data_IF_866392133536
#
_entry.id   IF_866392133536
#
_cell.length_a   1.000
_cell.length_b   1.000
_cell.length_c   1.000
_cell.angle_alpha   90.00
_cell.angle_beta   90.00
_cell.angle_gamma   90.00
#
_symmetry.space_group_name_H-M   'P 1'
#
loop_
_entity.id
_entity.type
_entity.pdbx_description
1 polymer ?
#
# COMPACT_ATOMS: atom_id res chain seq x y z
N UNK A 1 -28.33 11.78 -7.17
CA UNK A 1 -29.12 10.56 -6.90
C UNK A 1 -28.74 10.05 -5.85
N UNK A 2 -28.87 9.36 -4.86
CA UNK A 2 -28.38 8.35 -3.18
C UNK A 2 -28.46 7.43 -3.65
N UNK A 3 -27.64 6.85 -4.11
CA UNK A 3 -27.51 5.83 -4.04
C UNK A 3 -27.47 4.90 -2.69
N UNK A 4 -28.74 4.20 -2.32
CA UNK A 4 -29.00 3.83 -1.27
C UNK A 4 -28.07 2.32 -1.38
N UNK A 5 -27.09 2.86 -0.16
CA UNK A 5 -25.80 1.69 0.32
C UNK A 5 -26.64 0.45 0.84
N UNK A 6 -27.10 -0.46 0.12
CA UNK A 6 -28.04 -1.42 1.08
C UNK A 6 -27.28 -2.45 1.27
N UNK A 7 -27.74 -3.25 2.32
CA UNK A 7 -27.14 -3.88 3.60
C UNK A 7 -25.56 -4.46 2.94
N UNK A 8 -26.08 -5.47 1.21
CA UNK A 8 -24.80 -5.92 0.76
C UNK A 8 -23.90 -4.98 0.56
N UNK A 9 -23.75 -3.97 0.30
CA UNK A 9 -22.67 -2.68 0.38
C UNK A 9 -21.74 -3.15 2.07
N UNK A 10 -22.55 -2.97 2.75
CA UNK A 10 -21.84 -3.36 4.44
C UNK A 10 -21.29 -4.73 4.13
N UNK A 11 -21.92 -6.27 3.94
CA UNK A 11 -21.40 -7.48 3.74
C UNK A 11 -20.21 -7.51 2.79
N UNK A 12 -19.98 -6.87 1.73
CA UNK A 12 -19.04 -6.73 0.54
C UNK A 12 -18.14 -5.55 1.22
N UNK A 13 -18.39 -4.68 1.88
CA UNK A 13 -16.90 -4.81 2.55
C UNK A 13 -16.25 -5.27 3.76
N UNK A 14 -17.43 -5.92 4.37
CA UNK A 14 -16.54 -6.40 6.11
C UNK A 14 -15.35 -7.48 5.59
N UNK A 15 -16.47 -8.15 4.70
CA UNK A 15 -15.93 -9.41 3.72
C UNK A 15 -14.29 -8.96 3.29
N UNK A 16 -14.30 -7.57 2.07
CA UNK A 16 -13.18 -6.97 1.71
C UNK A 16 -12.30 -7.16 2.74
N UNK A 17 -12.26 -6.37 4.20
CA UNK A 17 -11.68 -5.53 5.17
C UNK A 17 -10.83 -7.19 5.66
N UNK A 18 -11.78 -8.42 5.95
CA UNK A 18 -11.27 -9.50 6.37
C UNK A 18 -10.71 -10.33 5.98
N UNK A 19 -10.80 -10.24 4.22
CA UNK A 19 -9.60 -10.46 3.07
C UNK A 19 -8.54 -9.68 3.09
N UNK A 20 -8.17 -8.59 3.03
CA UNK A 20 -7.53 -7.50 3.05
C UNK A 20 -6.39 -7.52 4.55
N UNK A 21 -7.20 -7.37 5.70
CA UNK A 21 -6.32 -7.76 6.77
C UNK A 21 -5.23 -9.11 7.09
N UNK A 22 -6.31 -10.16 6.45
CA UNK A 22 -5.78 -11.04 6.07
C UNK A 22 -4.16 -11.12 5.32
N UNK A 23 -4.36 -10.74 4.36
CA UNK A 23 -3.62 -10.73 3.22
C UNK A 23 -2.05 -9.97 3.59
N UNK A 24 -2.64 -9.01 4.59
CA UNK A 24 -1.80 -7.90 5.43
C UNK A 24 -1.07 -8.49 6.58
N UNK A 25 -1.39 -9.95 7.06
CA UNK A 25 -1.24 -10.38 8.04
C UNK A 25 -1.58 -9.77 9.55
N UNK A 26 -2.49 -8.45 9.42
CA UNK A 26 -3.26 -7.89 10.39
C UNK A 26 -4.30 -8.58 11.28
N UNK A 27 -4.73 -9.54 10.91
CA UNK A 27 -5.68 -10.03 11.60
C UNK A 27 -5.20 -10.71 12.38
N UNK A 28 -6.18 -10.51 13.81
CA UNK A 28 -5.39 -11.45 14.63
C UNK A 28 -5.27 -13.21 14.94
N UNK A 29 -5.79 -13.63 14.06
CA UNK A 29 -5.51 -14.93 13.37
C UNK A 29 -3.91 -15.30 13.47
N UNK A 30 -3.40 -14.19 12.57
CA UNK A 30 -1.56 -14.26 12.46
C UNK A 30 -0.57 -13.96 13.48
N UNK A 31 -1.34 -13.45 14.86
CA UNK A 31 -0.21 -13.19 16.13
C UNK A 31 -0.05 -14.77 16.36
N UNK A 32 -0.83 -15.88 15.83
CA UNK A 32 0.15 -17.44 16.66
C UNK A 32 -0.83 -18.06 15.74
N UNK A 33 -0.69 -19.19 14.49
CA UNK A 33 -1.26 -19.60 13.82
C UNK A 33 -0.56 -20.80 13.11
N UNK A 34 -0.78 -22.00 12.78
CA UNK A 34 -0.67 -23.15 11.73
C UNK A 34 -0.85 -22.70 10.77
N UNK A 35 0.54 -23.33 10.14
CA UNK A 35 0.81 -23.48 8.91
C UNK A 35 2.52 -24.09 8.41
N UNK A 36 1.83 -25.06 7.65
CA UNK A 36 3.43 -26.25 7.01
C UNK A 36 4.26 -25.38 6.05
N UNK A 37 3.51 -24.43 5.29
CA UNK A 37 4.48 -22.96 4.80
C UNK A 37 4.94 -22.04 5.56
N UNK A 38 5.52 -21.63 4.81
CA UNK A 38 6.33 -20.27 5.57
C UNK A 38 5.18 -18.95 5.19
N UNK A 39 5.08 -17.86 6.13
CA UNK A 39 4.12 -17.32 6.39
C UNK A 39 4.22 -16.14 5.28
N UNK A 40 5.31 -16.12 4.47
CA UNK A 40 5.44 -15.35 3.25
C UNK A 40 5.00 -15.87 1.79
N UNK A 41 4.29 -17.19 2.24
CA UNK A 41 3.45 -17.76 1.02
C UNK A 41 2.10 -17.13 0.99
N UNK A 42 1.44 -16.55 2.33
CA UNK A 42 0.30 -16.30 2.41
C UNK A 42 -0.07 -14.75 2.80
N UNK A 43 1.30 -14.41 3.44
CA UNK A 43 1.14 -12.98 3.30
C UNK A 43 2.21 -12.57 3.17
N UNK A 44 1.33 -11.83 1.87
CA UNK A 44 2.16 -10.79 0.64
C UNK A 44 2.18 -9.04 1.05
N UNK A 45 0.90 -8.63 0.86
CA UNK A 45 1.24 -6.83 1.45
C UNK A 45 1.73 -6.60 2.45
N UNK A 46 2.42 -5.24 2.09
CA UNK A 46 3.44 -4.75 3.20
C UNK A 46 4.31 -5.94 3.57
N UNK A 47 4.52 -6.81 2.77
CA UNK A 47 6.12 -7.70 3.00
C UNK A 47 7.10 -7.34 2.26
N UNK A 48 8.58 -6.83 2.71
CA UNK A 48 9.62 -7.25 2.08
C UNK A 48 10.83 -8.35 1.86
N UNK A 49 10.74 -8.87 0.70
CA UNK A 49 10.80 -10.11 0.33
C UNK A 49 12.46 -10.80 1.14
N UNK A 50 13.30 -11.98 0.68
CA UNK A 50 14.70 -12.10 0.61
C UNK A 50 15.74 -11.86 -0.37
N UNK A 51 16.91 -11.86 -0.03
CA UNK A 51 17.85 -12.23 -0.88
C UNK A 51 17.66 -13.03 -1.67
N UNK A 52 18.15 -13.55 -2.64
CA UNK A 52 18.20 -15.02 -3.41
C UNK A 52 19.65 -14.98 -4.29
N UNK A 53 20.75 -15.89 -3.70
CA UNK A 53 21.66 -15.97 -4.24
C UNK A 53 22.38 -16.02 -5.84
N UNK A 54 21.22 -16.72 -6.34
CA UNK A 54 20.98 -17.46 -7.79
C UNK A 54 20.87 -16.78 -9.22
N UNK A 55 19.48 -15.78 -8.60
CA UNK A 55 18.46 -15.17 -9.91
C UNK A 55 19.20 -13.53 -9.81
N UNK A 56 20.54 -13.39 -10.91
CA UNK A 56 20.51 -12.83 -11.92
C UNK A 56 18.81 -12.06 -12.11
N UNK A 57 19.34 -10.33 -12.01
CA UNK A 57 17.83 -10.19 -12.30
C UNK A 57 17.64 -9.73 -13.82
N UNK A 58 18.10 -11.12 -14.58
CA UNK A 58 17.66 -11.54 -15.93
C UNK A 58 15.92 -11.40 -15.63
N UNK A 59 15.42 -9.88 -16.06
CA UNK A 59 13.67 -9.34 -16.60
C UNK A 59 13.55 -10.83 -17.24
N UNK A 60 12.34 -12.19 -16.82
CA UNK A 60 11.49 -12.46 -17.90
C UNK A 60 10.45 -13.41 -16.86
N UNK A 61 10.63 -13.68 -15.77
CA UNK A 61 9.57 -14.27 -14.75
C UNK A 61 9.07 -13.49 -14.50
N UNK A 62 7.34 -13.84 -14.67
CA UNK A 62 6.15 -12.83 -14.70
C UNK A 62 5.29 -12.92 -13.78
N UNK A 63 5.67 -13.96 -12.37
CA UNK A 63 5.20 -14.30 -11.22
C UNK A 63 6.11 -14.02 -9.74
N UNK A 64 7.12 -13.99 -10.06
CA UNK A 64 7.94 -14.15 -8.37
C UNK A 64 8.76 -12.26 -8.60
N UNK A 65 8.37 -11.32 -8.61
CA UNK A 65 8.13 -10.09 -8.27
C UNK A 65 8.06 -10.03 -6.97
N UNK A 66 9.31 -10.77 -5.75
CA UNK A 66 9.78 -10.44 -4.55
C UNK A 66 10.40 -9.23 -4.38
N UNK A 67 9.46 -8.05 -3.94
CA UNK A 67 10.33 -7.03 -4.01
C UNK A 67 10.76 -6.91 -2.78
N UNK A 68 12.19 -6.80 -2.28
CA UNK A 68 12.76 -6.95 -1.06
C UNK A 68 12.86 -5.54 -0.65
N UNK A 69 12.47 -4.22 -1.11
CA UNK A 69 12.68 -2.74 -0.82
C UNK A 69 10.97 -2.14 -1.05
N UNK A 70 10.95 -0.91 -0.31
CA UNK A 70 10.09 -0.41 -0.11
C UNK A 70 10.52 1.23 -0.31
N UNK A 71 10.16 2.42 -0.86
CA UNK A 71 10.93 3.41 -0.73
C UNK A 71 9.52 4.56 -1.15
N UNK A 72 10.30 6.11 -0.35
CA UNK A 72 9.25 6.68 -0.78
C UNK A 72 10.48 8.19 -1.68
N UNK A 73 9.88 8.92 -2.36
CA UNK A 73 10.74 9.85 -2.94
C UNK A 73 9.46 11.36 -2.50
N UNK A 74 10.51 12.81 -2.47
CA UNK A 74 9.95 13.85 -1.53
C UNK A 74 11.07 14.65 -2.55
N UNK A 75 10.23 16.51 -2.70
CA UNK A 75 11.40 17.19 -3.81
C UNK A 75 11.72 18.26 -2.16
N UNK A 76 12.64 18.74 -2.23
CA UNK A 76 13.00 19.82 -1.65
C UNK A 76 14.10 21.05 -2.27
N UNK A 77 13.74 22.07 -1.77
CA UNK A 77 14.43 23.22 -2.14
C UNK A 77 15.64 23.45 -1.98
N UNK A 78 15.46 23.49 -0.88
CA UNK A 78 16.94 23.81 0.86
C UNK A 78 16.87 22.63 1.33
N UNK A 79 18.06 22.32 1.51
CA UNK A 79 18.25 21.20 3.00
C UNK A 79 18.54 21.73 3.87
N UNK A 80 17.88 21.85 5.00
CA UNK A 80 18.02 22.43 6.32
C UNK A 80 18.09 21.68 7.29
N UNK A 81 17.69 20.64 7.66
CA UNK A 81 18.25 19.80 8.28
C UNK A 81 18.61 17.89 8.04
N UNK A 82 18.92 17.32 8.92
CA UNK A 82 18.74 15.77 8.73
C UNK A 82 17.07 15.86 9.05
N UNK A 83 16.81 14.29 8.68
CA UNK A 83 15.51 13.43 9.06
C UNK A 83 15.62 12.72 10.53
N UNK A 84 14.97 12.35 10.74
CA UNK A 84 14.43 11.26 11.93
C UNK A 84 13.66 10.33 11.14
N UNK A 85 13.93 8.97 10.98
CA UNK A 85 13.33 7.95 10.76
C UNK A 85 13.30 6.79 11.67
N UNK A 86 12.27 6.44 11.80
CA UNK A 86 11.63 5.22 12.74
C UNK A 86 11.01 4.25 11.87
N UNK A 87 12.12 3.12 11.98
CA UNK A 87 11.27 1.95 10.87
C UNK A 87 10.58 1.15 12.17
N UNK A 88 9.23 0.65 11.44
CA UNK A 88 8.53 -0.43 12.31
C UNK A 88 8.49 -1.87 11.21
N UNK A 89 8.26 -2.96 11.60
CA UNK A 89 8.09 -4.16 10.86
C UNK A 89 7.64 -5.25 11.89
N UNK A 90 7.70 -6.44 11.50
CA UNK A 90 7.21 -7.55 12.00
C UNK A 90 7.85 -8.50 11.71
N UNK A 91 8.60 -9.49 12.30
CA UNK A 91 9.03 -10.89 12.10
C UNK A 91 8.22 -12.13 12.80
N UNK A 92 8.21 -13.28 11.81
CA UNK A 92 7.93 -14.50 12.49
C UNK A 92 9.14 -15.43 12.55
N UNK A 93 8.12 -16.33 13.95
CA UNK A 93 9.13 -17.42 13.87
C UNK A 93 8.54 -18.67 14.35
N UNK A 94 9.37 -19.48 14.55
CA UNK A 94 8.41 -21.08 15.12
C UNK A 94 8.75 -21.17 16.02
N UNK A 95 7.41 -21.69 17.20
CA UNK A 95 7.26 -22.14 18.46
C UNK A 95 6.66 -23.54 18.58
N UNK A 96 7.20 -24.48 19.48
CA UNK A 96 6.22 -25.62 19.76
C UNK A 96 4.93 -25.47 19.79
N UNK A 97 3.96 -26.15 19.11
CA UNK A 97 2.42 -26.18 19.79
C UNK A 97 2.23 -26.42 20.78
N UNK A 98 1.26 -25.92 21.17
CA UNK A 98 0.42 -26.55 22.62
C UNK A 98 0.03 -27.61 22.44
N UNK A 99 -0.39 -28.10 23.32
CA UNK A 99 -1.30 -30.05 23.39
C UNK A 99 -2.40 -29.50 22.73
N UNK A 100 -3.43 -28.88 22.75
CA UNK A 100 -4.65 -28.67 22.40
C UNK A 100 -4.22 -28.22 20.63
N UNK A 101 -3.20 -26.97 20.24
CA UNK A 101 -2.94 -27.08 18.62
C UNK A 101 -2.40 -28.33 18.02
N UNK A 102 -1.86 -29.58 19.17
CA UNK A 102 -1.26 -30.41 18.32
C UNK A 102 -2.17 -31.18 17.93
N UNK A 103 -3.41 -31.28 18.97
CA UNK A 103 -4.41 -32.18 18.74
C UNK A 103 -5.82 -31.57 18.16
N UNK A 104 -5.61 -30.29 17.57
CA UNK A 104 -6.68 -30.21 16.04
C UNK A 104 -6.13 -30.11 14.72
N UNK A 105 -4.67 -30.26 15.28
CA UNK A 105 -3.74 -30.61 13.68
C UNK A 105 -4.01 -32.08 13.26
N UNK A 106 -3.98 -32.64 14.67
CA UNK A 106 -3.75 -33.82 13.53
C UNK A 106 -5.40 -34.66 13.56
N UNK A 107 -6.58 -33.93 13.33
CA UNK A 107 -7.91 -34.43 13.31
C UNK A 107 -8.27 -35.76 13.48
N UNK A 108 -8.33 -36.71 14.48
CA UNK A 108 -7.78 -37.77 14.57
C UNK A 108 -8.43 -38.85 13.50
N UNK A 109 -8.88 -38.54 12.81
CA UNK A 109 -9.42 -40.03 11.76
C UNK A 109 -8.86 -40.62 10.60
N UNK A 110 -8.14 -39.73 10.24
CA UNK A 110 -6.64 -40.03 9.21
C UNK A 110 -5.44 -40.22 9.68
N UNK A 111 -4.73 -40.40 10.89
CA UNK A 111 -3.65 -40.93 11.23
C UNK A 111 -3.55 -42.46 11.17
N UNK A 112 -2.87 -42.81 10.52
CA UNK A 112 -2.54 -44.16 11.07
C UNK A 112 -1.39 -44.23 12.13
N UNK A 113 -1.85 -45.15 13.37
CA UNK A 113 -1.13 -44.70 14.57
C UNK A 113 0.39 -45.92 14.27
N UNK A 114 1.18 -44.72 13.96
CA UNK A 114 2.56 -45.10 13.40
C UNK A 114 3.04 -44.87 14.72
N UNK A 115 4.49 -44.79 14.61
CA UNK A 115 5.72 -44.79 15.93
C UNK A 115 6.47 -43.28 16.47
N UNK A 116 5.71 -42.21 15.20
CA UNK A 116 6.44 -40.93 15.10
C UNK A 116 5.38 -40.49 14.57
N UNK A 117 4.91 -38.93 15.01
CA UNK A 117 4.03 -37.76 14.71
C UNK A 117 4.77 -36.96 14.42
N UNK A 118 4.26 -35.87 12.84
CA UNK A 118 4.49 -34.67 13.10
C UNK A 118 3.95 -33.48 13.78
N UNK A 119 5.07 -32.48 14.40
CA UNK A 119 4.48 -31.54 14.89
C UNK A 119 3.99 -30.97 14.05
N UNK A 120 2.68 -30.08 14.99
CA UNK A 120 2.42 -28.66 13.80
C UNK A 120 3.13 -27.72 13.62
N UNK A 121 3.38 -27.02 12.77
CA UNK A 121 4.25 -25.71 12.63
C UNK A 121 3.52 -24.34 12.92
N UNK A 122 3.58 -23.95 14.09
CA UNK A 122 2.96 -22.78 15.06
C UNK A 122 4.19 -21.78 14.15
N UNK A 123 3.27 -20.42 13.73
CA UNK A 123 3.98 -19.29 13.40
C UNK A 123 3.99 -18.44 14.17
N UNK A 124 4.81 -17.52 14.85
CA UNK A 124 4.37 -16.13 15.69
C UNK A 124 5.01 -15.16 15.37
N UNK A 125 4.34 -14.18 15.64
CA UNK A 125 4.39 -12.66 14.64
C UNK A 125 5.28 -12.06 16.15
N UNK A 126 6.26 -11.43 15.71
CA UNK A 126 6.78 -10.44 16.65
C UNK A 126 6.67 -8.97 16.27
N UNK A 127 6.14 -8.18 16.69
CA UNK A 127 5.96 -6.68 16.15
C UNK A 127 6.94 -5.94 16.47
N UNK A 128 7.76 -4.93 15.53
CA UNK A 128 9.30 -4.68 16.16
C UNK A 128 9.36 -3.01 15.39
N UNK A 129 9.31 -2.09 16.96
CA UNK A 129 9.57 -0.96 16.67
C UNK A 129 11.10 -0.71 16.73
N UNK A 130 12.00 -0.09 16.03
CA UNK A 130 13.38 0.78 15.79
C UNK A 130 12.99 1.56 16.94
N UNK A 131 14.62 2.02 17.27
CA UNK A 131 15.30 3.21 17.87
C UNK A 131 15.02 4.47 16.85
N UNK A 132 14.88 5.85 16.66
CA UNK A 132 14.59 6.77 15.99
C UNK A 132 16.35 7.03 15.49
N UNK A 133 16.40 7.01 14.01
CA UNK A 133 17.55 6.92 13.45
C UNK A 133 17.79 8.34 12.50
N UNK A 134 18.62 9.28 12.85
CA UNK A 134 18.94 10.21 12.45
C UNK A 134 19.59 9.95 11.59
N UNK A 135 19.08 10.61 9.81
CA UNK A 135 19.41 10.20 8.64
C UNK A 135 20.43 11.69 7.86
N UNK A 136 21.38 11.85 7.75
CA UNK A 136 21.95 12.97 6.33
C UNK A 136 21.21 12.58 5.65
N UNK A 137 21.01 13.96 4.34
CA UNK A 137 20.07 13.79 2.96
C UNK A 137 21.23 14.17 2.27
N UNK A 138 22.00 13.98 2.05
CA UNK A 138 23.51 13.67 1.31
C UNK A 138 23.86 12.34 1.22
N UNK A 139 23.29 11.36 0.93
CA UNK A 139 23.05 9.86 0.91
C UNK A 139 23.70 9.41 2.62
N UNK A 140 22.94 8.66 3.06
CA UNK A 140 22.94 7.73 3.88
C UNK A 140 22.65 6.62 4.40
N UNK A 141 23.68 5.21 5.22
CA UNK A 141 22.75 4.09 5.04
C UNK A 141 22.91 3.90 6.93
N UNK A 142 22.05 3.58 6.84
CA UNK A 142 22.25 2.23 8.50
C UNK A 142 21.23 1.05 8.78
N UNK A 143 22.34 0.40 9.16
CA UNK A 143 21.94 -1.26 9.63
C UNK A 143 20.61 -1.16 10.59
N UNK A 144 19.51 -1.78 10.59
CA UNK A 144 18.72 -2.25 11.69
C UNK A 144 19.34 -3.03 12.35
N UNK A 145 19.53 -3.16 13.84
CA UNK A 145 20.32 -3.97 14.94
C UNK A 145 18.97 -4.92 15.30
N UNK A 146 18.97 -6.28 15.00
CA UNK A 146 18.41 -7.35 15.43
C UNK A 146 18.51 -7.62 16.81
N UNK A 147 19.52 -7.92 17.02
CA UNK A 147 20.50 -8.92 18.52
C UNK A 147 19.65 -8.72 19.44
N UNK A 148 19.11 -8.04 19.99
CA UNK A 148 18.30 -7.72 20.91
C UNK A 148 17.33 -8.95 20.72
N UNK A 149 16.50 -8.65 19.70
CA UNK A 149 14.52 -8.91 19.18
C UNK A 149 15.18 -10.96 19.08
N UNK A 150 16.48 -11.24 18.54
CA UNK A 150 17.02 -12.56 18.12
C UNK A 150 17.38 -12.88 19.59
N UNK A 151 17.90 -12.22 20.30
CA UNK A 151 18.16 -12.80 21.88
C UNK A 151 16.77 -12.91 22.58
N UNK A 152 16.16 -12.13 22.36
CA UNK A 152 14.72 -12.39 23.10
C UNK A 152 13.65 -13.11 22.70
N UNK A 153 13.65 -13.57 21.14
CA UNK A 153 12.86 -14.65 20.22
C UNK A 153 13.47 -16.13 21.24
N UNK A 154 14.90 -16.10 21.26
CA UNK A 154 15.94 -17.53 21.51
C UNK A 154 15.33 -18.07 22.83
N UNK A 155 15.26 -16.50 23.96
CA UNK A 155 15.10 -17.19 25.11
C UNK A 155 13.83 -17.32 25.72
N UNK A 156 12.79 -17.29 24.58
CA UNK A 156 11.60 -17.98 24.80
C UNK A 156 11.36 -19.45 25.07
N UNK A 157 10.55 -19.56 26.11
CA UNK A 157 10.61 -21.28 26.48
C UNK A 157 9.70 -22.26 25.93
N UNK A 158 9.32 -21.52 24.36
CA UNK A 158 8.29 -22.34 23.26
C UNK A 158 9.43 -21.93 22.34
N UNK A 159 10.47 -21.35 21.97
CA UNK A 159 11.28 -21.50 21.05
C UNK A 159 11.44 -22.79 20.08
N UNK A 160 11.24 -22.61 18.76
CA UNK A 160 11.21 -24.15 18.04
C UNK A 160 12.69 -24.35 17.53
N UNK A 161 13.33 -25.59 17.89
CA UNK A 161 14.35 -25.86 17.15
C UNK A 161 14.24 -27.08 16.16
N UNK A 162 15.19 -27.36 15.53
CA UNK A 162 14.63 -28.58 14.62
C UNK A 162 13.85 -29.87 15.27
N UNK A 163 13.47 -30.35 15.23
CA UNK A 163 12.55 -31.47 15.47
C UNK A 163 11.38 -31.86 15.06
N UNK A 164 10.99 -32.57 14.18
CA UNK A 164 10.17 -32.46 13.61
C UNK A 164 9.07 -33.61 13.92
N UNK A 165 9.10 -34.30 14.65
CA UNK A 165 8.05 -35.62 15.56
C UNK A 165 8.31 -35.97 17.14
N UNK A 166 7.35 -36.38 17.15
CA UNK A 166 7.31 -37.18 18.20
C UNK A 166 6.54 -38.10 18.26
N UNK A 167 6.73 -39.44 19.59
CA UNK A 167 6.36 -40.62 19.32
C UNK A 167 4.53 -40.12 19.63
N UNK A 168 3.90 -41.41 19.26
CA UNK A 168 2.24 -41.12 19.08
C UNK A 168 1.66 -40.94 20.83
N UNK A 169 2.59 -42.22 21.67
CA UNK A 169 2.23 -42.34 23.20
C UNK A 169 2.27 -41.26 24.08
N UNK A 170 3.31 -39.58 23.44
CA UNK A 170 3.26 -38.37 23.84
C UNK A 170 1.76 -37.81 23.68
N UNK A 171 1.15 -38.39 22.80
CA UNK A 171 -0.59 -37.83 22.93
C UNK A 171 -1.40 -38.20 23.83
N UNK A 172 -0.99 -39.05 24.85
CA UNK A 172 -1.96 -39.63 25.62
C UNK A 172 -2.60 -38.81 26.82
N UNK A 173 -1.77 -37.52 27.22
CA UNK A 173 -1.89 -36.72 28.29
C UNK A 173 -1.18 -35.76 28.02
N UNK A 174 -1.34 -34.37 28.28
CA UNK A 174 -0.69 -33.18 28.47
C UNK A 174 0.50 -33.02 29.02
N UNK A 175 0.76 -33.75 30.03
CA UNK A 175 1.44 -33.81 30.59
C UNK A 175 2.90 -34.91 30.07
N UNK A 176 2.38 -35.47 29.43
CA UNK A 176 3.21 -36.62 28.43
C UNK A 176 3.83 -35.76 27.17
N UNK A 177 2.63 -35.20 26.46
CA UNK A 177 3.10 -34.34 25.34
C UNK A 177 4.24 -32.89 26.14
N UNK A 178 4.21 -32.08 26.93
CA UNK A 178 5.23 -31.35 27.48
C UNK A 178 6.37 -31.92 27.61
N UNK A 179 6.36 -33.56 28.24
CA UNK A 179 8.00 -34.40 28.22
C UNK A 179 8.49 -34.51 27.43
N UNK A 180 7.90 -34.63 26.33
CA UNK A 180 8.34 -35.00 25.30
C UNK A 180 9.02 -33.83 24.30
N UNK A 181 8.68 -32.59 24.25
CA UNK A 181 8.56 -31.40 24.03
C UNK A 181 10.64 -30.91 24.71
N UNK A 182 10.23 -30.83 26.02
CA UNK A 182 11.27 -30.65 26.92
C UNK A 182 12.84 -31.65 26.25
N UNK A 183 12.20 -33.06 25.92
CA UNK A 183 13.51 -33.51 25.47
C UNK A 183 13.46 -32.94 23.83
N UNK A 184 12.99 -32.47 23.07
CA UNK A 184 13.37 -31.54 21.98
C UNK A 184 13.78 -30.55 21.90
N UNK A 185 13.68 -29.65 23.19
CA UNK A 185 14.46 -28.34 23.68
C UNK A 185 15.66 -28.82 23.96
N UNK A 186 16.07 -29.92 24.53
CA UNK A 186 17.47 -30.25 24.68
C UNK A 186 18.36 -30.60 24.40
N UNK A 187 17.73 -30.82 22.84
CA UNK A 187 18.41 -31.56 21.47
C UNK A 187 19.06 -29.86 20.68
N UNK A 188 18.90 -28.93 21.10
CA UNK A 188 19.58 -28.09 20.54
C UNK A 188 20.10 -27.76 19.32
N UNK A 189 19.22 -27.84 18.41
CA UNK A 189 19.06 -27.81 17.12
C UNK A 189 17.97 -26.12 16.44
N UNK A 190 18.42 -25.37 17.32
CA UNK A 190 17.74 -24.41 17.02
C UNK A 190 18.82 -23.41 16.10
N UNK A 191 17.67 -22.58 15.16
CA UNK A 191 17.68 -21.77 13.55
C UNK A 191 18.97 -20.58 13.83
N UNK A 192 20.34 -20.40 12.88
CA UNK A 192 20.64 -19.32 13.49
C UNK A 192 19.94 -17.83 12.72
N UNK A 193 19.13 -17.18 13.52
CA UNK A 193 18.29 -16.21 13.10
C UNK A 193 19.70 -15.22 12.53
N UNK A 194 19.10 -14.44 11.42
CA UNK A 194 19.91 -13.76 11.03
C UNK A 194 19.23 -12.93 10.15
N UNK A 195 18.27 -12.10 10.68
CA UNK A 195 17.49 -10.86 10.10
C UNK A 195 18.52 -9.88 9.65
N UNK A 196 18.63 -9.04 8.24
CA UNK A 196 19.67 -8.11 7.83
C UNK A 196 18.45 -7.10 7.43
N UNK A 197 18.46 -5.77 7.42
CA UNK A 197 17.43 -4.79 6.87
C UNK A 197 18.40 -3.70 7.12
N UNK A 198 18.29 -2.49 5.90
CA UNK A 198 18.78 -1.08 5.71
C UNK A 198 18.27 -0.31 5.82
N UNK A 199 17.97 1.00 6.20
CA UNK A 199 17.50 2.53 5.72
C UNK A 199 18.65 3.22 5.09
N UNK A 200 18.12 3.79 3.95
CA UNK A 200 18.53 4.52 3.29
C UNK A 200 18.42 5.33 2.90
N UNK A 201 18.93 7.11 2.75
CA UNK A 201 18.58 8.14 2.58
C UNK A 201 19.41 8.24 0.97
N UNK A 202 18.89 8.71 -0.41
CA UNK A 202 19.46 8.79 -1.26
C UNK A 202 19.27 10.42 -1.79
N UNK A 203 20.16 10.88 -2.83
CA UNK A 203 19.77 12.55 -3.39
C UNK A 203 20.22 12.17 -4.53
N UNK A 204 19.41 12.91 -5.24
CA UNK A 204 19.52 12.55 -6.48
C UNK A 204 19.15 14.84 -6.97
N UNK A 205 19.52 14.76 -8.31
CA UNK A 205 19.49 16.57 -8.53
C UNK A 205 18.02 16.12 -9.70
N UNK A 206 16.78 17.35 -9.06
CA UNK A 206 15.93 17.22 -10.81
C UNK A 206 15.44 18.36 -10.23
N UNK A 207 14.87 18.69 -12.22
CA UNK A 207 14.76 19.76 -12.52
C UNK A 207 13.10 20.14 -12.74
N UNK A 208 12.03 20.96 -12.09
CA UNK A 208 11.15 21.40 -12.30
C UNK A 208 10.41 22.43 -12.79
N UNK A 209 9.52 22.82 -13.34
CA UNK A 209 9.30 24.08 -13.64
C UNK A 209 10.62 24.99 -13.77
N UNK A 210 12.15 24.67 -14.48
CA UNK A 210 12.87 25.88 -14.51
C UNK A 210 13.58 25.76 -13.23
N UNK A 211 13.33 25.20 -11.61
CA UNK A 211 14.04 25.33 -10.40
C UNK A 211 14.25 23.89 -10.88
N UNK A 212 15.40 24.01 -10.23
CA UNK A 212 16.41 23.02 -9.49
C UNK A 212 16.48 22.69 -7.92
N UNK A 213 16.14 21.44 -7.76
CA UNK A 213 15.79 20.59 -6.98
C UNK A 213 16.28 19.33 -6.02
N UNK A 214 16.42 19.30 -5.04
CA UNK A 214 16.44 18.28 -4.32
C UNK A 214 15.69 16.92 -4.65
N UNK A 215 15.86 16.01 -5.51
CA UNK A 215 14.93 14.74 -5.18
C UNK A 215 15.23 13.80 -4.03
N UNK A 216 15.12 13.57 -3.04
CA UNK A 216 15.48 12.56 -1.77
C UNK A 216 14.29 11.46 -1.78
N UNK A 217 14.99 10.07 -1.89
CA UNK A 217 14.38 8.98 -1.33
C UNK A 217 15.25 8.36 -0.07
N UNK A 218 13.80 7.59 0.08
CA UNK A 218 14.24 7.22 1.76
C UNK A 218 13.43 5.80 1.98
N UNK A 219 14.25 4.52 1.84
CA UNK A 219 13.79 3.61 1.90
C UNK A 219 14.13 2.42 2.66
N UNK A 220 13.57 1.59 2.69
CA UNK A 220 14.23 0.29 3.70
C UNK A 220 14.51 -0.99 2.64
N UNK A 221 15.29 -1.59 3.13
CA UNK A 221 15.92 -2.55 2.08
C UNK A 221 15.61 -4.26 2.98
N UNK A 222 15.37 -5.32 2.55
CA UNK A 222 15.25 -6.84 3.38
C UNK A 222 16.95 -6.86 2.95
N UNK A 223 17.80 -7.34 3.20
CA UNK A 223 19.00 -8.04 3.14
C UNK A 223 19.34 -9.27 2.98
N UNK A 224 18.20 -9.49 4.41
CA UNK A 224 18.58 -11.13 4.70
C UNK A 224 18.16 -12.09 3.42
N UNK A 225 19.38 -13.14 3.49
CA UNK A 225 19.49 -14.14 2.96
C UNK A 225 18.18 -14.95 3.25
N UNK A 226 18.13 -15.74 2.15
CA UNK A 226 17.03 -17.10 1.76
C UNK A 226 17.77 -18.34 3.05
N UNK A 227 16.41 -18.32 3.58
CA UNK A 227 16.98 -19.40 4.38
C UNK A 227 16.13 -20.70 4.60
N UNK A 228 15.93 -22.12 4.60
CA UNK A 228 15.25 -22.79 4.53
C UNK A 228 14.80 -22.90 5.82
N UNK A 229 15.35 -23.08 7.06
CA UNK A 229 14.78 -23.27 8.63
C UNK A 229 14.03 -21.97 9.27
N UNK A 230 14.15 -20.99 8.75
CA UNK A 230 13.47 -19.75 9.44
C UNK A 230 12.68 -19.05 8.34
N UNK A 231 11.84 -17.79 8.79
CA UNK A 231 11.28 -16.89 8.34
C UNK A 231 12.22 -15.60 7.94
N UNK A 232 12.46 -15.48 6.53
CA UNK A 232 13.21 -14.59 6.11
C UNK A 232 12.64 -13.35 5.59
N UNK A 233 11.71 -13.64 5.12
CA UNK A 233 10.89 -11.90 5.15
C UNK A 233 10.55 -10.87 6.32
N UNK A 234 10.20 -9.83 5.78
CA UNK A 234 10.04 -8.83 6.86
C UNK A 234 8.56 -8.34 6.58
N UNK A 235 8.08 -8.26 7.60
CA UNK A 235 6.45 -8.37 7.42
C UNK A 235 6.18 -7.03 8.11
N UNK A 236 4.77 -6.26 7.26
CA UNK A 236 4.49 -4.87 7.47
C UNK A 236 5.36 -3.65 7.98
N UNK A 237 5.98 -3.67 6.88
CA UNK A 237 6.77 -2.68 6.45
C UNK A 237 6.73 -1.27 6.46
N UNK A 238 7.08 -0.29 7.62
CA UNK A 238 7.04 1.01 7.57
C UNK A 238 8.07 1.87 8.08
N UNK A 239 7.70 3.39 7.80
CA UNK A 239 8.66 4.26 8.17
C UNK A 239 7.63 5.71 8.44
N UNK A 240 7.79 5.78 9.53
CA UNK A 240 7.72 7.14 10.07
C UNK A 240 9.02 8.02 10.21
N UNK A 241 8.96 9.03 9.03
CA UNK A 241 9.36 10.28 8.77
C UNK A 241 9.12 11.27 9.28
N UNK A 242 10.37 12.13 10.11
CA UNK A 242 10.19 13.42 10.50
C UNK A 242 10.82 14.19 9.73
N UNK A 243 10.39 15.27 9.40
CA UNK A 243 10.97 16.21 7.91
C UNK A 243 11.93 16.90 9.04
N UNK A 244 11.51 17.09 10.68
CA UNK A 244 12.05 18.34 11.09
C UNK A 244 11.81 19.59 10.57
N UNK A 245 12.67 20.15 9.93
CA UNK A 245 12.95 21.65 9.34
C UNK A 245 12.83 22.00 8.17
N UNK A 246 12.53 20.64 7.33
CA UNK A 246 12.91 20.48 5.78
C UNK A 246 11.13 20.81 5.25
N UNK A 247 11.19 21.22 4.57
CA UNK A 247 9.44 22.10 3.66
C UNK A 247 9.53 20.83 2.04
N UNK A 248 8.91 20.33 2.07
CA UNK A 248 8.71 19.24 0.74
C UNK A 248 8.02 20.34 -0.42
N UNK A 249 7.96 19.87 -1.16
CA UNK A 249 7.83 20.54 -2.57
C UNK A 249 6.96 19.62 -2.96
N UNK A 250 5.55 19.88 -3.89
CA UNK A 250 4.73 18.82 -4.60
C UNK A 250 5.62 18.47 -5.85
N UNK A 251 5.11 17.37 -6.11
CA UNK A 251 5.74 16.96 -8.19
C UNK A 251 4.67 17.53 -8.82
N UNK A 252 5.12 18.04 -10.00
CA UNK A 252 3.91 18.53 -11.39
C UNK A 252 3.90 18.07 -11.90
N UNK A 253 2.58 16.76 -12.55
CA UNK A 253 2.51 16.57 -13.77
C UNK A 253 1.49 17.12 -14.49
N UNK A 254 1.69 16.63 -15.64
CA UNK A 254 0.51 17.05 -16.36
C UNK A 254 0.32 15.81 -17.64
N UNK A 255 -0.57 15.33 -17.60
CA UNK A 255 -0.75 14.25 -18.18
C UNK A 255 -2.51 14.73 -19.18
N UNK A 256 -2.35 14.11 -20.42
CA UNK A 256 -3.69 14.28 -20.79
C UNK A 256 -4.59 12.95 -20.43
N UNK A 257 -5.68 13.43 -20.11
CA UNK A 257 -7.01 12.80 -20.15
C UNK A 257 -8.33 13.16 -20.43
N UNK A 258 -8.87 12.28 -22.01
CA UNK A 258 -9.88 12.58 -22.45
C UNK A 258 -9.96 13.77 -23.47
N UNK A 259 -8.44 14.33 -23.97
CA UNK A 259 -8.07 15.22 -24.72
C UNK A 259 -7.85 16.71 -24.04
N UNK A 260 -8.32 16.54 -22.70
CA UNK A 260 -7.92 17.58 -21.79
C UNK A 260 -6.47 17.67 -21.02
N UNK A 261 -5.56 18.46 -21.14
CA UNK A 261 -4.40 18.70 -20.50
C UNK A 261 -5.09 19.07 -19.00
N UNK A 262 -4.84 17.59 -18.00
CA UNK A 262 -5.05 17.86 -16.54
C UNK A 262 -3.41 17.98 -15.98
N UNK A 263 -3.43 18.68 -14.87
CA UNK A 263 -2.46 19.59 -14.02
C UNK A 263 -2.70 18.65 -12.31
N UNK A 264 -1.90 17.67 -12.38
CA UNK A 264 -2.12 17.25 -10.95
C UNK A 264 -0.57 17.46 -10.16
N UNK A 265 -1.00 17.51 -8.50
CA UNK A 265 0.26 17.61 -7.78
C UNK A 265 0.23 16.48 -6.86
N UNK A 266 1.54 16.01 -6.53
CA UNK A 266 1.68 14.77 -5.10
C UNK A 266 2.84 15.36 -4.46
N UNK A 267 2.76 15.28 -3.22
CA UNK A 267 3.71 15.83 -2.49
C UNK A 267 4.60 14.16 -2.51
N UNK A 268 4.68 13.41 -2.79
CA UNK A 268 4.91 12.23 -2.24
C UNK A 268 4.78 11.15 -4.06
N UNK A 269 6.37 10.57 -4.12
CA UNK A 269 5.93 9.29 -4.99
C UNK A 269 6.32 7.98 -4.48
N UNK A 270 5.61 7.37 -4.01
CA UNK A 270 6.54 5.68 -3.28
C UNK A 270 6.47 4.34 -4.41
N UNK A 271 7.29 3.91 -3.95
CA UNK A 271 7.57 2.53 -4.63
C UNK A 271 7.70 1.38 -3.42
N UNK A 272 6.24 -0.09 -4.02
CA UNK A 272 5.93 -0.87 -3.33
C UNK A 272 5.54 -0.47 -1.63
N UNK A 273 5.41 1.15 -1.49
CA UNK A 273 4.40 1.39 -0.80
C UNK A 273 3.63 2.45 -0.86
N UNK A 274 2.71 2.92 0.18
CA UNK A 274 2.09 4.14 -0.11
C UNK A 274 2.52 5.21 1.03
N UNK A 275 2.29 6.23 1.08
CA UNK A 275 2.56 6.96 1.88
C UNK A 275 1.75 8.44 2.71
N UNK A 276 1.89 8.70 3.33
CA UNK A 276 0.42 9.87 3.83
C UNK A 276 1.53 11.33 4.57
N UNK A 277 1.83 12.40 3.92
CA UNK A 277 1.80 13.90 4.71
C UNK A 277 0.87 14.23 5.68
N UNK A 278 1.39 14.06 6.68
CA UNK A 278 0.95 15.07 7.89
C UNK A 278 1.48 16.64 7.77
N UNK A 279 0.86 17.36 7.09
CA UNK A 279 1.68 18.70 7.17
C UNK A 279 1.60 19.39 8.24
N UNK A 280 0.87 19.08 9.26
CA UNK A 280 0.94 19.65 10.57
C UNK A 280 1.66 19.51 11.65
N UNK A 281 2.26 18.14 11.34
CA UNK A 281 3.17 17.38 12.39
C UNK A 281 4.72 17.55 12.12
N UNK A 282 4.73 17.76 10.34
CA UNK A 282 5.77 18.11 9.44
C UNK A 282 6.60 16.63 9.54
N UNK A 283 5.45 15.08 9.40
CA UNK A 283 5.80 13.77 9.22
C UNK A 283 5.32 13.06 7.91
N UNK A 284 5.81 12.42 7.56
CA UNK A 284 5.31 11.19 6.57
C UNK A 284 5.24 10.14 7.34
N UNK A 285 4.24 9.23 6.81
CA UNK A 285 4.19 8.14 7.25
C UNK A 285 3.77 6.89 6.03
N UNK A 286 4.76 6.10 6.20
CA UNK A 286 4.36 4.73 4.89
C UNK A 286 3.00 4.22 5.73
N UNK A 287 2.34 3.49 4.51
CA UNK A 287 1.87 2.55 4.60
C UNK A 287 1.55 1.31 3.63
N UNK A 288 1.01 0.06 4.00
CA UNK A 288 0.71 -0.84 3.04
C UNK A 288 -1.11 -0.70 2.37
N UNK A 289 -1.49 0.22 1.56
CA UNK A 289 -2.27 -0.05 0.71
C UNK A 289 -2.75 -0.82 -0.43
N UNK A 290 -3.52 -2.08 0.00
CA UNK A 290 -3.91 -3.12 -0.75
C UNK A 290 -5.34 -2.76 -1.75
N UNK A 291 -5.69 -1.32 -1.71
CA UNK A 291 -7.28 -0.67 -2.75
C UNK A 291 -6.35 0.58 -2.80
N UNK A 292 -7.05 0.28 -4.46
CA UNK A 292 -6.33 1.66 -5.33
C UNK A 292 -8.00 2.32 -5.68
N UNK A 293 -8.33 3.44 -4.93
CA UNK A 293 -9.64 3.96 -4.91
C UNK A 293 -9.59 5.21 -6.15
N UNK A 294 -9.94 5.18 -7.49
CA UNK A 294 -9.84 6.27 -8.49
C UNK A 294 -11.08 7.04 -8.04
N UNK A 295 -11.39 7.97 -8.12
CA UNK A 295 -12.49 8.45 -7.88
C UNK A 295 -13.14 8.80 -9.44
N UNK A 296 -14.02 8.22 -10.29
CA UNK A 296 -14.31 8.20 -11.24
C UNK A 296 -15.24 9.57 -11.14
N UNK A 297 -14.35 9.99 -12.57
CA UNK A 297 -15.43 11.34 -13.02
C UNK A 297 -16.61 10.98 -13.52
N UNK A 298 -17.92 11.06 -12.90
CA UNK A 298 -19.04 11.22 -13.61
C UNK A 298 -19.65 11.77 -14.55
N UNK A 299 -20.03 12.29 -15.63
CA UNK A 299 -20.74 13.45 -16.18
C UNK A 299 -22.00 13.46 -15.42
N UNK A 300 -21.55 14.78 -15.56
CA UNK A 300 -23.37 15.13 -14.37
C UNK A 300 -24.35 15.55 -15.01
N UNK A 301 -25.17 14.35 -14.69
CA UNK A 301 -26.97 14.23 -15.36
C UNK A 301 -27.37 15.17 -14.73
N UNK A 302 -27.56 16.41 -13.70
CA UNK A 302 -27.86 17.45 -13.85
C UNK A 302 -26.92 19.14 -13.51
N UNK A 303 -27.76 19.88 -13.74
CA UNK A 303 -26.29 21.27 -13.36
C UNK A 303 -27.58 21.99 -13.43
N UNK A 304 -27.76 22.82 -12.54
CA UNK A 304 -28.44 23.98 -11.93
C UNK A 304 -29.99 23.93 -12.53
N UNK A 305 -30.51 22.52 -11.95
CA UNK A 305 -31.73 22.51 -12.55
C UNK A 305 -32.19 22.20 -14.11
N UNK A 306 -30.43 22.06 -15.14
CA UNK A 306 -30.69 21.77 -16.40
C UNK A 306 -30.43 19.88 -16.64
N UNK A 307 -31.57 19.09 -16.92
CA UNK A 307 -31.46 17.39 -17.34
C UNK A 307 -30.44 17.53 -18.03
N UNK A 308 -29.23 16.50 -17.85
CA UNK A 308 -28.59 16.42 -19.06
C UNK A 308 -28.21 14.60 -18.87
N UNK A 309 -29.29 14.15 -17.98
CA UNK A 309 -28.90 12.62 -18.35
C UNK A 309 -29.64 12.03 -20.01
N UNK A 310 -28.77 11.05 -20.53
CA UNK A 310 -29.03 10.54 -21.39
C UNK A 310 -30.51 10.09 -22.16
N UNK A 311 -31.50 9.95 -21.80
CA UNK A 311 -32.88 9.47 -21.72
C UNK A 311 -33.30 11.40 -21.48
N UNK A 312 -32.83 12.43 -21.81
CA UNK A 312 -33.13 13.41 -21.85
C UNK A 312 -32.92 14.16 -23.49
N UNK A 313 -31.43 13.75 -23.17
CA UNK A 313 -30.67 14.15 -24.33
C UNK A 313 -30.92 13.69 -26.00
N UNK A 314 -31.50 12.26 -25.75
CA UNK A 314 -31.86 11.61 -26.96
C UNK A 314 -33.07 11.97 -27.43
N UNK A 315 -33.89 12.61 -26.76
CA UNK A 315 -35.27 13.04 -27.01
C UNK A 315 -35.37 14.40 -27.52
N UNK A 316 -36.88 14.97 -28.56
CA UNK A 316 -36.26 15.92 -29.11
C UNK A 316 -36.52 17.33 -28.06
N UNK A 317 -37.24 16.43 -27.32
CA UNK A 317 -37.04 17.55 -25.58
C UNK A 317 -35.45 18.30 -25.07
N UNK A 318 -34.50 17.40 -25.50
CA UNK A 318 -33.13 17.75 -25.18
C UNK A 318 -33.04 19.14 -25.49
N UNK A 319 -33.49 19.64 -26.92
CA UNK A 319 -33.03 21.19 -27.38
C UNK A 319 -33.24 21.86 -26.39
N UNK A 320 -34.68 22.01 -25.52
CA UNK A 320 -34.72 23.06 -23.93
C UNK A 320 -33.77 23.13 -23.29
N UNK A 321 -33.49 21.58 -22.88
CA UNK A 321 -31.87 21.56 -21.79
C UNK A 321 -30.66 22.05 -22.57
N UNK A 322 -30.74 21.83 -23.81
CA UNK A 322 -29.14 22.05 -24.43
C UNK A 322 -29.29 23.68 -24.49
N UNK A 323 -30.20 24.22 -24.95
CA UNK A 323 -30.67 25.65 -24.55
C UNK A 323 -30.43 26.90 -23.10
N UNK A 324 -30.65 26.34 -22.37
CA UNK A 324 -30.66 26.59 -21.21
C UNK A 324 -29.30 25.96 -20.17
N UNK A 325 -28.53 24.87 -20.56
CA UNK A 325 -27.07 24.78 -20.75
C UNK A 325 -26.45 25.96 -21.16
N UNK A 326 -27.04 26.42 -22.83
CA UNK A 326 -25.71 27.62 -23.21
C UNK A 326 -26.03 28.97 -22.25
N UNK A 327 -27.09 28.92 -21.97
CA UNK A 327 -27.67 29.85 -20.79
C UNK A 327 -26.74 30.06 -19.52
N UNK A 328 -26.64 29.19 -19.02
CA UNK A 328 -25.55 28.59 -17.50
C UNK A 328 -23.86 28.97 -18.21
N UNK A 329 -23.67 28.62 -19.39
CA UNK A 329 -22.44 29.02 -19.97
C UNK A 329 -22.07 30.58 -20.12
N UNK A 330 -23.16 30.84 -20.95
CA UNK A 330 -23.15 32.62 -20.91
C UNK A 330 -22.84 33.41 -19.58
N UNK A 331 -23.92 32.31 -19.04
CA UNK A 331 -23.98 33.44 -17.26
C UNK A 331 -22.21 33.51 -16.01
N UNK A 332 -22.09 32.26 -16.69
CA UNK A 332 -20.48 31.67 -16.47
C UNK A 332 -19.51 32.10 -16.95
N UNK A 333 -19.38 33.08 -18.33
CA UNK A 333 -18.16 33.29 -18.87
C UNK A 333 -18.47 34.99 -18.72
N UNK A 334 -19.83 35.15 -18.66
CA UNK A 334 -19.75 36.76 -17.81
C UNK A 334 -19.11 37.27 -16.29
N UNK A 335 -19.85 36.20 -15.38
CA UNK A 335 -18.91 35.88 -14.17
C UNK A 335 -17.70 36.24 -14.46
N UNK A 336 -16.78 35.10 -15.10
CA UNK A 336 -16.00 34.99 -15.21
C UNK A 336 -14.90 36.25 -16.32
N UNK A 337 -15.32 36.60 -16.79
CA UNK A 337 -15.14 37.79 -17.55
C UNK A 337 -15.01 39.35 -16.65
N UNK A 338 -16.29 39.27 -15.52
CA UNK A 338 -16.33 40.62 -14.47
C UNK A 338 -15.20 40.24 -13.55
N UNK A 339 -14.72 39.13 -13.09
CA UNK A 339 -13.57 38.80 -11.69
C UNK A 339 -12.44 38.62 -12.11
N UNK A 340 -12.03 39.85 -12.95
CA UNK A 340 -10.56 40.13 -13.32
C UNK A 340 -9.78 39.99 -12.35
N UNK A 341 -9.06 38.82 -12.54
CA UNK A 341 -7.41 38.69 -11.79
C UNK A 341 -6.77 39.57 -12.86
N UNK A 342 -6.30 40.59 -12.71
CA UNK A 342 -5.56 41.16 -14.08
C UNK A 342 -4.60 40.41 -13.81
N UNK A 343 -3.71 40.39 -15.28
CA UNK A 343 -2.27 39.59 -15.89
C UNK A 343 -2.25 38.23 -15.81
N UNK A 344 -2.84 37.27 -15.43
CA UNK A 344 -2.59 36.02 -16.44
C UNK A 344 -3.12 35.83 -17.74
N UNK A 345 -1.90 35.40 -18.23
CA UNK A 345 -2.13 35.12 -19.84
C UNK A 345 -2.83 33.49 -19.80
N UNK A 346 -2.70 32.87 -19.10
CA UNK A 346 -3.40 31.49 -19.28
C UNK A 346 -4.76 31.51 -19.36
N UNK A 347 -5.20 32.56 -17.65
CA UNK A 347 -6.31 33.00 -17.54
C UNK A 347 -7.17 33.35 -18.91
N UNK A 348 -6.49 34.62 -19.43
CA UNK A 348 -7.39 34.96 -20.94
C UNK A 348 -7.51 33.97 -21.89
N UNK A 349 -5.94 33.03 -22.18
CA UNK A 349 -6.19 32.09 -23.07
C UNK A 349 -7.88 31.19 -23.17
N UNK A 350 -7.40 30.65 -21.53
CA UNK A 350 -8.50 30.02 -21.25
C UNK A 350 -10.43 30.19 -21.30
N UNK A 351 -10.21 31.89 -20.65
CA UNK A 351 -11.66 32.29 -21.14
C UNK A 351 -12.03 32.54 -22.10
N UNK A 352 -11.49 32.85 -23.29
CA UNK A 352 -11.16 32.86 -25.20
C UNK A 352 -11.33 31.10 -25.56
N UNK A 353 -10.55 30.13 -25.27
CA UNK A 353 -11.35 29.25 -25.43
C UNK A 353 -12.49 28.62 -24.91
N UNK A 354 -13.12 29.10 -23.76
CA UNK A 354 -14.30 28.68 -23.24
C UNK A 354 -15.76 29.57 -24.02
N UNK A 355 -15.08 31.07 -24.43
CA UNK A 355 -16.12 32.09 -25.57
C UNK A 355 -15.97 30.86 -26.84
N UNK A 356 -15.17 30.44 -27.65
CA UNK A 356 -15.00 29.66 -28.77
C UNK A 356 -15.87 28.14 -28.77
N UNK A 357 -15.78 27.53 -27.74
CA UNK A 357 -16.17 26.55 -27.14
C UNK A 357 -17.96 27.20 -27.19
N UNK A 358 -18.37 27.86 -26.51
CA UNK A 358 -20.09 28.19 -26.35
C UNK A 358 -20.81 28.77 -27.24
N UNK A 359 -19.81 29.24 -28.52
CA UNK A 359 -20.34 29.78 -30.20
C UNK A 359 -20.10 28.51 -30.93
N UNK A 360 -19.54 27.32 -30.64
CA UNK A 360 -19.71 26.00 -31.37
C UNK A 360 -20.40 25.69 -30.88
N UNK A 361 -20.86 25.32 -29.36
CA UNK A 361 -22.52 24.99 -29.11
C UNK A 361 -23.24 25.35 -29.10
N UNK A 362 -23.43 26.84 -29.63
CA UNK A 362 -25.25 27.64 -29.79
C UNK A 362 -25.17 27.18 -31.21
N UNK A 363 -23.90 26.91 -31.76
CA UNK A 363 -24.48 26.16 -33.73
C UNK A 363 -24.55 25.04 -33.71
N UNK A 364 -23.83 24.13 -32.76
CA UNK A 364 -24.55 22.84 -32.61
C UNK A 364 -26.15 22.95 -32.56
N UNK A 365 -26.47 23.19 -31.36
CA UNK A 365 -27.89 23.79 -31.35
C UNK A 365 -28.71 23.98 -32.42
N UNK A 366 -28.50 25.29 -32.84
CA UNK A 366 -29.27 25.10 -34.30
C UNK A 366 -28.88 24.37 -35.48
N UNK A 367 -27.89 24.08 -35.21
CA UNK A 367 -28.40 22.53 -36.88
C UNK A 367 -28.89 21.57 -36.20
N UNK A 368 -29.09 20.98 -34.44
CA UNK A 368 -29.84 20.35 -34.32
C UNK A 368 -31.89 20.37 -34.57
N UNK A 369 -31.64 22.14 -34.46
CA UNK A 369 -33.09 22.63 -34.71
C UNK A 369 -33.29 22.79 -36.09
N UNK A 370 -32.61 22.76 -37.19
CA UNK A 370 -32.69 23.07 -38.35
C UNK A 370 -32.63 21.47 -39.27
N UNK A 371 -32.40 20.41 -38.68
CA UNK A 371 -31.89 19.11 -39.14
C UNK A 371 -33.34 17.91 -38.34
N UNK A 372 -34.44 17.92 -39.81
CA UNK A 372 -35.47 16.95 -39.41
C UNK A 372 -34.71 15.22 -38.50
N UNK A 373 -33.88 15.30 -38.64
CA UNK A 373 -33.23 13.70 -38.69
C UNK A 373 -33.06 13.73 -37.36
N UNK A 374 -32.22 14.45 -36.59
CA UNK A 374 -31.46 14.85 -35.27
C UNK A 374 -31.79 14.22 -34.33
N UNK A 375 -33.18 13.49 -34.36
CA UNK A 375 -33.71 12.98 -33.25
C UNK A 375 -35.03 11.68 -34.03
N UNK A 376 -34.79 11.27 -35.05
CA UNK A 376 -35.43 9.90 -35.52
C UNK A 376 -34.49 8.77 -35.54
#
# INVERSE_FOLDING_TARGET
>A
MEIKATQSSKFANILANDVLDKLKGQNEKFNRFESFDKPSKSIFIGTLGDVVEDKQITSNNKSDVKNNSLSLKYLLKDIKDNITVIPTLSVYYRVYPTYEEQIEHLNLEDYEKTDSIPLAHIWVRKDLKFKPLSMALENDEQFLDFENVISEIKDEPEFYGLGVEIPFESLESEDKFLRAIEVLKDKKAEPNLNWQCKIYVEKENFTQKNEDLSLIEVGMVNDTKENYRYETFLFNCQLEISLNKNDIIPFNYNYSYENKLESYQSDLRCLNCHANLNKSQNKILTESYAEFKQPKIVPKSTIEGVDLGFEVLSKKESIQELEKLHDLMLKHYEKCKQSKSTSDSDYEKSLNDFYEMQIRFNQGIKLLKSDKKSFK
#
